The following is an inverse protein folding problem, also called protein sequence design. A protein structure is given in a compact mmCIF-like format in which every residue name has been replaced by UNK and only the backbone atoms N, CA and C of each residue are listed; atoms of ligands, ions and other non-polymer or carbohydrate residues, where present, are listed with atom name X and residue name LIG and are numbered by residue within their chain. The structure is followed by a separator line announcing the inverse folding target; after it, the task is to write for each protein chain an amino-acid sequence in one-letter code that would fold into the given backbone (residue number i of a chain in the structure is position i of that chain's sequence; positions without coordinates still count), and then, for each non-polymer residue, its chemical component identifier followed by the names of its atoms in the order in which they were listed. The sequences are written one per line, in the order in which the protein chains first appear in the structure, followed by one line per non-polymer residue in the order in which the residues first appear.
data_IF_453974060650
#
_entry.id   IF_453974060650
#
_cell.length_a   1.000
_cell.length_b   1.000
_cell.length_c   1.000
_cell.angle_alpha   90.00
_cell.angle_beta   90.00
_cell.angle_gamma   90.00
#
_symmetry.space_group_name_H-M   'P 1'
#
loop_
_entity.id
_entity.type
_entity.pdbx_description
1 polymer ?
#
# COMPACT_ATOMS: atom_id res chain seq x y z
N UNK A 1 8.08 -31.32 24.52
CA UNK A 1 7.45 -30.71 23.75
C UNK A 1 7.27 -28.96 24.17
N UNK A 2 8.01 -28.15 23.92
CA UNK A 2 8.62 -26.56 23.98
C UNK A 2 7.75 -26.51 22.97
N UNK A 3 5.96 -26.35 23.37
CA UNK A 3 5.42 -25.00 23.06
C UNK A 3 5.54 -23.41 23.28
N UNK A 4 6.17 -23.03 22.17
CA UNK A 4 6.32 -21.58 22.69
C UNK A 4 4.18 -21.14 22.52
N UNK A 5 4.13 -20.67 23.96
CA UNK A 5 2.82 -19.16 23.96
C UNK A 5 3.22 -18.47 22.35
N UNK A 6 1.97 -18.23 21.91
CA UNK A 6 1.72 -16.91 21.15
C UNK A 6 0.79 -16.11 21.04
N UNK A 7 0.61 -15.15 22.02
CA UNK A 7 -0.40 -14.23 22.03
C UNK A 7 -0.59 -13.09 20.40
N UNK A 8 -1.95 -12.68 20.27
CA UNK A 8 -2.11 -12.23 19.52
C UNK A 8 -2.90 -10.86 20.00
N UNK A 9 -2.92 -9.24 19.58
CA UNK A 9 -3.53 -8.27 20.03
C UNK A 9 -3.63 -7.48 19.25
N UNK A 10 -4.85 -7.32 18.51
CA UNK A 10 -5.34 -6.63 17.24
C UNK A 10 -4.90 -4.95 17.51
N UNK A 11 -3.98 -4.04 16.44
CA UNK A 11 -3.92 -2.74 16.62
C UNK A 11 -5.04 -1.95 17.15
N UNK A 12 -4.80 -1.32 17.89
CA UNK A 12 -5.84 -0.15 18.70
C UNK A 12 -7.03 0.56 17.78
N UNK A 13 -6.39 0.72 16.57
CA UNK A 13 -7.21 1.59 15.76
C UNK A 13 -7.85 0.71 14.90
N UNK A 14 -7.84 -0.64 15.00
CA UNK A 14 -8.84 -1.85 14.35
C UNK A 14 -9.94 -1.64 15.43
N UNK A 15 -9.61 -1.46 16.88
CA UNK A 15 -10.72 -2.19 17.50
C UNK A 15 -11.61 -0.99 18.01
N UNK A 16 -10.93 -0.34 17.40
CA UNK A 16 -11.79 1.58 17.28
C UNK A 16 -12.69 1.40 15.92
N UNK A 17 -12.20 0.95 14.87
CA UNK A 17 -12.94 0.77 13.77
C UNK A 17 -14.13 -0.17 14.09
N UNK A 18 -14.03 -1.38 14.54
CA UNK A 18 -14.58 -2.25 14.16
C UNK A 18 -15.37 -2.78 15.76
N UNK A 19 -15.14 -2.20 16.50
CA UNK A 19 -15.77 -2.88 17.87
C UNK A 19 -15.71 -3.91 18.25
N UNK A 20 -17.07 -4.57 18.17
CA UNK A 20 -17.73 -5.87 18.21
C UNK A 20 -17.85 -6.75 16.80
N UNK A 21 -17.89 -5.94 16.12
CA UNK A 21 -17.57 -6.96 14.35
C UNK A 21 -16.36 -6.72 14.22
N UNK A 22 -15.14 -6.88 14.84
CA UNK A 22 -14.07 -7.37 14.51
C UNK A 22 -13.43 -8.51 14.26
N UNK A 23 -13.34 -9.21 12.98
CA UNK A 23 -13.23 -10.46 12.32
C UNK A 23 -12.40 -11.41 13.61
N UNK A 24 -12.87 -12.66 14.14
CA UNK A 24 -11.94 -13.38 14.77
C UNK A 24 -10.74 -13.57 14.24
N UNK A 25 -9.69 -13.30 15.20
CA UNK A 25 -8.58 -13.69 14.78
C UNK A 25 -7.94 -15.45 14.50
N UNK A 26 -7.21 -15.96 13.78
CA UNK A 26 -6.87 -17.43 14.01
C UNK A 26 -5.58 -17.50 14.26
N UNK A 27 -4.97 -18.73 14.77
CA UNK A 27 -3.79 -19.21 15.43
C UNK A 27 -3.32 -20.51 14.27
N UNK A 28 -2.45 -20.37 13.73
CA UNK A 28 -1.49 -21.33 12.91
C UNK A 28 -0.58 -22.03 13.49
N UNK A 29 -0.18 -23.37 13.42
CA UNK A 29 1.52 -23.73 13.76
C UNK A 29 1.70 -24.96 12.69
N UNK A 30 2.67 -25.14 12.59
CA UNK A 30 4.05 -25.88 11.35
C UNK A 30 5.42 -26.17 12.16
N UNK A 31 5.89 -27.21 12.46
CA UNK A 31 7.12 -27.39 12.89
C UNK A 31 7.78 -26.85 14.46
N UNK A 32 6.81 -26.65 15.33
CA UNK A 32 7.47 -25.80 16.23
C UNK A 32 7.48 -23.86 16.47
N UNK A 33 6.87 -23.79 15.07
CA UNK A 33 6.03 -22.25 15.13
C UNK A 33 4.68 -22.49 14.86
N UNK A 34 4.64 -20.98 15.60
CA UNK A 34 3.15 -20.70 16.04
C UNK A 34 3.10 -19.29 15.18
N UNK A 35 2.08 -18.39 14.64
CA UNK A 35 1.52 -17.49 14.50
C UNK A 35 0.57 -17.25 14.54
N UNK A 36 -0.18 -16.02 14.95
CA UNK A 36 -1.40 -15.76 15.55
C UNK A 36 -2.21 -14.41 14.61
N UNK A 37 -3.11 -14.34 14.03
CA UNK A 37 -3.51 -13.20 13.67
C UNK A 37 -5.11 -13.17 12.60
N UNK A 38 -4.19 -12.70 11.21
CA UNK A 38 -5.31 -13.08 10.31
C UNK A 38 -4.80 -13.50 9.11
N UNK A 39 -5.81 -14.32 8.49
CA UNK A 39 -5.28 -15.07 7.22
C UNK A 39 -3.69 -15.64 6.82
N UNK A 40 -3.74 -16.62 7.86
CA UNK A 40 -2.19 -17.28 8.54
C UNK A 40 -1.88 -17.92 7.24
N UNK A 41 -1.02 -18.02 6.49
CA UNK A 41 -0.47 -18.91 5.48
C UNK A 41 1.22 -19.56 6.56
N UNK A 42 1.25 -20.62 6.06
CA UNK A 42 2.54 -21.31 6.53
C UNK A 42 3.12 -22.38 5.37
N UNK A 43 4.62 -22.86 5.53
CA UNK A 43 5.42 -23.12 4.41
C UNK A 43 6.73 -23.59 4.86
N UNK A 44 6.85 -24.67 4.91
CA UNK A 44 8.50 -25.39 5.23
C UNK A 44 8.83 -24.33 6.43
N UNK A 45 8.45 -24.66 7.70
CA UNK A 45 8.65 -23.98 9.28
C UNK A 45 8.93 -22.45 8.81
N UNK A 46 7.89 -22.01 7.70
CA UNK A 46 8.01 -20.18 7.94
C UNK A 46 6.30 -20.25 8.64
N UNK A 47 5.47 -19.77 9.54
CA UNK A 47 4.03 -19.24 9.57
C UNK A 47 3.84 -18.10 10.03
N UNK A 48 3.19 -17.51 9.45
CA UNK A 48 2.78 -15.39 9.18
C UNK A 48 1.48 -15.44 9.07
N UNK A 49 0.84 -14.24 9.96
CA UNK A 49 -0.38 -14.08 9.96
C UNK A 49 -0.55 -12.45 9.59
N UNK A 50 -1.54 -12.24 8.90
CA UNK A 50 -1.46 -10.51 9.10
C UNK A 50 -1.89 -10.13 9.93
N UNK A 51 -1.55 -8.68 10.19
CA UNK A 51 -1.91 -7.98 11.56
C UNK A 51 -3.43 -7.25 11.90
N UNK A 52 -3.77 -6.99 10.15
CA UNK A 52 -5.05 -6.31 10.02
C UNK A 52 -6.10 -7.34 9.46
N UNK A 53 -7.30 -7.35 9.41
CA UNK A 53 -8.57 -8.13 8.67
C UNK A 53 -8.64 -7.85 7.42
N UNK A 54 -8.34 -7.08 6.95
CA UNK A 54 -8.25 -6.71 5.20
C UNK A 54 -6.58 -6.74 4.69
N UNK A 55 -5.46 -7.59 5.59
CA UNK A 55 -4.51 -7.89 5.27
C UNK A 55 -4.62 -9.63 4.47
N UNK A 56 -3.57 -9.81 4.14
CA UNK A 56 -3.15 -11.24 3.26
C UNK A 56 -1.67 -11.70 3.64
N UNK A 57 -1.64 -12.99 3.77
CA UNK A 57 0.01 -13.37 3.62
C UNK A 57 -0.11 -14.68 2.80
N UNK A 58 0.40 -15.12 1.82
CA UNK A 58 0.66 -15.84 1.02
C UNK A 58 1.62 -16.38 1.21
N UNK A 59 1.98 -17.93 1.19
CA UNK A 59 3.25 -18.98 0.81
C UNK A 59 4.00 -18.97 -0.65
N UNK A 60 4.91 -19.11 -0.54
CA UNK A 60 5.43 -19.33 -1.85
C UNK A 60 7.25 -19.81 -1.29
N UNK A 61 7.44 -20.69 -2.29
CA UNK A 61 8.83 -21.60 -1.75
C UNK A 61 9.60 -21.64 -0.80
N UNK A 62 9.08 -21.73 0.10
CA UNK A 62 9.39 -22.19 1.50
C UNK A 62 9.61 -20.40 2.59
N UNK A 63 8.36 -19.65 1.84
CA UNK A 63 8.63 -18.65 2.24
C UNK A 63 6.82 -17.87 2.52
N UNK A 64 6.46 -17.25 3.71
CA UNK A 64 5.48 -16.70 3.89
C UNK A 64 5.48 -15.63 3.92
N UNK A 65 5.03 -14.58 3.08
CA UNK A 65 4.95 -12.89 2.43
C UNK A 65 3.67 -12.71 2.99
N UNK A 66 3.34 -11.46 3.74
CA UNK A 66 2.40 -10.87 4.30
C UNK A 66 2.57 -9.48 3.93
N UNK A 67 1.13 -9.51 4.13
CA UNK A 67 0.77 -7.55 3.49
C UNK A 67 -0.52 -7.17 4.54
N UNK A 68 -0.26 -5.94 4.97
CA UNK A 68 -1.12 -5.48 5.82
C UNK A 68 -1.61 -3.76 5.41
N UNK A 69 -2.63 -3.70 5.25
CA UNK A 69 -2.91 -2.01 4.78
C UNK A 69 -2.83 -1.51 5.79
N UNK A 70 -2.01 -0.09 5.28
CA UNK A 70 -1.35 0.88 5.98
C UNK A 70 -2.45 1.65 7.14
N UNK A 71 -2.28 1.98 8.30
CA UNK A 71 -3.29 2.82 9.18
C UNK A 71 -4.03 3.48 8.26
N UNK A 72 -3.45 4.60 6.85
CA UNK A 72 -4.25 5.65 6.67
C UNK A 72 -4.99 5.12 5.75
N UNK A 73 -5.21 3.39 5.27
CA UNK A 73 -6.43 2.81 4.54
C UNK A 73 -7.09 3.04 5.66
N UNK A 74 -7.10 2.64 6.35
CA UNK A 74 -7.80 1.97 7.45
C UNK A 74 -8.53 3.45 8.20
N UNK A 75 -7.61 4.87 7.81
CA UNK A 75 -8.23 5.79 8.54
C UNK A 75 -9.75 6.34 7.67
N UNK A 76 -8.99 6.65 6.31
CA UNK A 76 -10.10 6.79 5.25
C UNK A 76 -10.87 6.20 4.50
N UNK A 77 -10.74 4.48 4.75
CA UNK A 77 -11.71 3.81 4.26
C UNK A 77 -12.82 3.13 5.43
N UNK A 78 -12.20 2.70 6.61
CA UNK A 78 -12.88 2.45 7.75
C UNK A 78 -12.78 0.95 7.57
N UNK A 79 -13.99 0.27 8.43
CA UNK A 79 -14.32 -1.16 7.57
C UNK A 79 -14.41 -1.51 6.27
N UNK A 80 -14.92 -0.53 5.77
CA UNK A 80 -15.02 -0.67 4.15
C UNK A 80 -13.72 -0.99 3.47
N UNK A 81 -12.54 -1.19 4.62
CA UNK A 81 -10.76 -0.85 3.88
C UNK A 81 -11.03 -2.04 2.87
N UNK A 82 -10.56 -2.14 1.67
CA UNK A 82 -10.92 -3.29 0.61
C UNK A 82 -9.41 -4.57 1.20
N UNK A 83 -9.94 -5.61 0.68
CA UNK A 83 -9.03 -6.58 1.18
C UNK A 83 -7.81 -6.27 0.18
N UNK A 84 -6.37 -6.74 0.59
CA UNK A 84 -5.55 -7.13 0.03
C UNK A 84 -5.55 -8.08 -0.90
N UNK A 85 -4.36 -8.16 -1.83
CA UNK A 85 -4.27 -9.46 -2.80
C UNK A 85 -2.41 -10.27 -2.67
N UNK A 86 -2.57 -11.29 -3.23
CA UNK A 86 -1.13 -11.61 -3.75
C UNK A 86 -1.16 -12.21 -5.03
N UNK A 87 -0.22 -11.63 -5.44
CA UNK A 87 0.05 -12.20 -6.85
C UNK A 87 1.31 -12.86 -6.97
N UNK A 88 1.64 -13.69 -8.07
CA UNK A 88 3.08 -14.27 -7.61
C UNK A 88 3.46 -14.53 -10.04
N UNK A 89 4.28 -14.13 -10.03
CA UNK A 89 5.09 -14.40 -10.79
C UNK A 89 6.75 -15.15 -11.01
N UNK A 90 6.87 -16.10 -11.55
CA UNK A 90 8.45 -16.57 -11.51
C UNK A 90 8.27 -17.32 -10.31
N UNK A 91 8.92 -17.12 -9.61
CA UNK A 91 10.17 -16.96 -8.45
C UNK A 91 9.20 -16.04 -7.02
N UNK A 92 8.82 -14.51 -7.83
CA UNK A 92 8.71 -13.48 -6.93
C UNK A 92 7.06 -13.99 -6.68
N UNK A 93 6.91 -13.18 -5.36
CA UNK A 93 5.49 -12.87 -4.62
C UNK A 93 4.88 -11.34 -4.10
N UNK A 94 4.54 -10.71 -4.74
CA UNK A 94 3.95 -9.17 -4.24
C UNK A 94 2.85 -9.11 -3.84
N UNK A 95 2.30 -8.41 -2.43
CA UNK A 95 0.98 -8.46 -2.13
C UNK A 95 0.96 -7.35 -1.72
N UNK A 96 -0.57 -6.86 -2.10
CA UNK A 96 -0.89 -5.46 -1.53
C UNK A 96 -2.10 -5.10 -2.55
N UNK A 97 -1.77 -4.09 -3.28
CA UNK A 97 -3.67 -3.55 -3.75
C UNK A 97 -3.01 -3.74 -5.62
N UNK A 98 -4.34 -4.10 -6.29
CA UNK A 98 -3.63 -3.42 -7.45
C UNK A 98 -2.22 -3.84 -8.16
N UNK A 99 -2.29 -5.72 -7.98
CA UNK A 99 -1.41 -5.89 -8.36
C UNK A 99 -0.41 -6.12 -9.76
N UNK A 100 0.39 -6.03 -10.57
CA UNK A 100 0.77 -6.04 -11.99
C UNK A 100 2.12 -7.03 -12.10
N UNK A 101 2.13 -7.55 -13.41
CA UNK A 101 3.25 -8.88 -13.38
C UNK A 101 3.92 -7.50 -15.06
N UNK A 102 4.97 -8.16 -14.77
CA UNK A 102 6.01 -7.96 -15.96
C UNK A 102 6.78 -8.85 -16.37
N UNK A 103 7.74 -9.24 -17.58
CA UNK A 103 8.60 -9.81 -17.15
C UNK A 103 9.62 -9.45 -16.91
N UNK A 104 9.97 -8.97 -15.59
CA UNK A 104 10.93 -8.96 -14.81
C UNK A 104 10.42 -9.62 -13.28
N UNK A 105 9.03 -8.97 -12.90
CA UNK A 105 8.52 -9.65 -11.64
C UNK A 105 7.16 -9.01 -11.32
N UNK A 106 6.48 -8.37 -10.29
CA UNK A 106 5.27 -8.40 -10.01
C UNK A 106 5.53 -7.52 -8.57
N UNK A 107 4.53 -6.63 -8.76
CA UNK A 107 4.43 -5.38 -7.80
C UNK A 107 3.06 -4.75 -7.82
N UNK A 108 2.72 -4.34 -6.36
CA UNK A 108 1.26 -3.99 -5.95
C UNK A 108 1.66 -2.85 -5.33
N UNK A 109 0.75 -1.81 -5.66
CA UNK A 109 0.65 -0.67 -4.67
C UNK A 109 0.43 -0.75 -3.32
N UNK A 110 0.87 -0.06 -2.51
CA UNK A 110 0.36 -0.35 -0.78
C UNK A 110 -0.97 0.09 -0.37
N UNK A 111 -1.60 1.05 -1.59
CA UNK A 111 -2.88 1.70 -1.01
C UNK A 111 -4.05 1.14 -2.00
N UNK A 112 -5.24 1.29 -1.93
CA UNK A 112 -6.10 1.00 -2.52
C UNK A 112 -6.66 2.56 -3.65
N UNK A 113 -5.62 3.24 -3.66
CA UNK A 113 -5.78 4.65 -4.22
C UNK A 113 -4.69 4.23 -5.37
N UNK A 114 -3.28 3.08 -4.50
CA UNK A 114 -2.44 3.96 -5.67
C UNK A 114 -2.85 2.56 -7.67
N UNK A 115 -1.88 3.03 -7.90
CA UNK A 115 -1.68 2.23 -9.65
C UNK A 115 -0.62 2.02 -10.12
N UNK A 116 -0.84 0.73 -10.29
CA UNK A 116 0.91 0.09 -11.12
C UNK A 116 0.66 -0.17 -12.42
N UNK A 117 1.76 -0.21 -12.80
CA UNK A 117 1.88 -0.78 -14.96
C UNK A 117 3.40 -1.24 -14.96
N UNK A 118 3.03 -2.17 -16.03
CA UNK A 118 4.07 -2.82 -16.59
C UNK A 118 4.57 -1.88 -17.87
N UNK A 119 5.92 -1.73 -17.98
CA UNK A 119 6.69 -0.86 -18.95
C UNK A 119 8.09 -1.78 -19.12
N UNK A 120 8.30 -2.10 -20.88
CA UNK A 120 8.91 -3.09 -21.14
C UNK A 120 9.43 -4.49 -20.03
N UNK A 121 8.47 -4.69 -19.46
CA UNK A 121 8.85 -5.31 -18.30
C UNK A 121 8.55 -4.85 -17.07
N UNK A 122 9.61 -4.04 -17.19
CA UNK A 122 9.45 -3.91 -15.46
C UNK A 122 7.68 -2.89 -15.19
N UNK A 123 7.90 -3.42 -13.56
CA UNK A 123 6.57 -2.63 -12.76
C UNK A 123 6.97 -2.13 -12.25
N UNK A 124 6.31 -0.62 -12.54
CA UNK A 124 6.09 0.55 -11.48
C UNK A 124 4.85 0.63 -10.86
N UNK A 125 4.93 1.15 -9.45
CA UNK A 125 4.04 1.55 -9.05
C UNK A 125 3.83 3.17 -8.28
N UNK A 126 3.12 4.06 -8.33
CA UNK A 126 2.76 5.09 -7.20
C UNK A 126 1.54 4.88 -6.55
N UNK A 127 1.61 5.43 -5.51
CA UNK A 127 1.06 5.35 -4.29
C UNK A 127 0.82 6.99 -3.73
N UNK A 128 -0.46 7.46 -3.40
CA UNK A 128 -0.87 8.79 -3.30
C UNK A 128 0.14 8.87 -1.73
N UNK A 129 0.90 10.23 -1.31
CA UNK A 129 1.59 9.95 -0.09
C UNK A 129 -0.16 10.21 1.08
N UNK A 130 0.42 9.39 2.23
CA UNK A 130 -0.32 9.19 3.45
C UNK A 130 -1.30 10.61 3.86
N UNK A 131 -0.68 11.97 3.46
CA UNK A 131 -1.16 13.05 3.70
C UNK A 131 -2.37 13.60 2.38
N UNK A 132 -2.31 12.92 1.40
CA UNK A 132 -3.44 12.68 0.61
C UNK A 132 -4.53 12.37 0.78
N UNK A 133 -3.84 10.83 1.18
CA UNK A 133 -4.63 10.15 1.28
C UNK A 133 -6.01 10.50 2.69
N UNK A 134 -5.22 11.18 3.66
CA UNK A 134 -5.91 11.61 4.49
C UNK A 134 -6.91 12.62 4.38
N UNK A 135 -6.49 13.66 3.49
CA UNK A 135 -7.07 14.48 3.30
C UNK A 135 -8.01 15.07 1.78
N UNK A 136 -8.19 13.94 1.04
CA UNK A 136 -9.09 13.50 -0.21
C UNK A 136 -9.52 11.88 -0.40
N UNK A 137 -8.98 11.34 0.56
CA UNK A 137 -9.27 9.56 0.53
C UNK A 137 -9.78 8.98 -1.02
N UNK A 138 -10.88 8.93 -0.79
CA UNK A 138 -11.67 8.37 -1.81
C UNK A 138 -12.14 9.41 -3.41
N UNK A 139 -11.97 10.16 -2.43
CA UNK A 139 -12.13 11.89 -3.83
C UNK A 139 -10.44 12.44 -4.83
N UNK A 140 -9.45 11.30 -4.10
CA UNK A 140 -8.27 11.82 -4.29
C UNK A 140 -8.26 11.70 -6.44
N UNK A 141 -7.52 12.41 -7.25
CA UNK A 141 -8.07 12.81 -8.65
C UNK A 141 -7.19 10.92 -9.14
N UNK A 142 -7.22 10.90 -9.98
CA UNK A 142 -6.97 9.50 -11.19
C UNK A 142 -5.63 9.52 -11.11
N UNK A 143 -4.50 8.97 -10.86
CA UNK A 143 -3.59 8.79 -11.23
C UNK A 143 -3.29 8.44 -12.53
N UNK A 144 -2.39 8.48 -13.25
CA UNK A 144 -1.51 8.09 -14.29
C UNK A 144 -0.78 7.67 -14.86
N UNK A 145 -0.26 7.00 -15.42
CA UNK A 145 1.27 5.94 -15.98
C UNK A 145 1.22 6.96 -17.02
N UNK A 146 2.46 7.11 -17.67
CA UNK A 146 3.23 7.45 -18.78
C UNK A 146 4.24 7.09 -19.17
N UNK A 147 4.60 6.74 -20.34
CA UNK A 147 5.85 6.12 -20.92
C UNK A 147 6.57 6.49 -22.16
N UNK A 148 7.84 7.20 -22.06
CA UNK A 148 8.69 7.87 -22.84
C UNK A 148 9.74 6.99 -23.68
N UNK A 149 10.16 6.53 -24.47
CA UNK A 149 10.91 5.94 -24.83
C UNK A 149 12.16 4.91 -23.72
N UNK A 150 11.14 4.40 -23.28
CA UNK A 150 11.43 3.19 -22.23
C UNK A 150 11.64 3.75 -21.02
N UNK A 151 10.87 5.13 -20.69
CA UNK A 151 11.15 5.54 -19.42
C UNK A 151 9.84 5.75 -18.77
N UNK A 152 9.15 4.85 -17.87
CA UNK A 152 7.94 4.79 -17.42
C UNK A 152 7.64 6.08 -16.02
N UNK A 153 6.68 6.72 -15.93
CA UNK A 153 6.60 7.40 -14.72
C UNK A 153 5.41 7.15 -14.07
N UNK A 154 4.42 7.22 -12.76
CA UNK A 154 3.23 7.13 -12.76
C UNK A 154 2.71 8.51 -11.89
N UNK A 155 1.80 9.29 -11.61
CA UNK A 155 1.44 9.82 -10.62
C UNK A 155 0.38 11.42 -10.93
N UNK A 156 0.18 12.04 -10.86
CA UNK A 156 -0.84 13.20 -11.05
C UNK A 156 -0.10 13.68 -12.44
N UNK A 157 -1.20 14.54 -13.26
CA UNK A 157 -0.70 15.11 -14.29
C UNK A 157 -0.02 15.53 -14.94
N UNK A 158 0.51 13.86 -15.69
CA UNK A 158 1.66 13.38 -15.80
C UNK A 158 1.81 13.65 -18.03
N UNK A 159 3.32 14.46 -17.89
CA UNK A 159 3.05 14.89 -19.26
C UNK A 159 4.60 14.09 -19.82
N UNK A 160 5.00 14.42 -20.87
CA UNK A 160 6.14 13.84 -21.81
C UNK A 160 6.69 14.64 -22.62
N UNK A 161 7.62 14.56 -23.02
CA UNK A 161 8.82 15.69 -24.07
C UNK A 161 9.56 14.69 -24.26
N UNK A 162 9.74 14.04 -25.75
CA UNK A 162 11.11 13.77 -26.48
C UNK A 162 11.35 12.24 -25.78
N UNK A 163 12.15 11.83 -24.93
CA UNK A 163 12.64 10.59 -24.22
C UNK A 163 12.36 10.87 -22.60
N UNK A 164 12.07 11.89 -22.52
CA UNK A 164 11.33 12.49 -20.86
C UNK A 164 9.47 12.61 -20.43
N UNK A 165 9.29 12.01 -19.49
CA UNK A 165 8.28 11.58 -18.84
C UNK A 165 8.59 12.23 -17.17
N UNK A 166 7.56 12.85 -16.98
CA UNK A 166 7.55 13.44 -15.16
C UNK A 166 5.52 13.01 -15.03
N UNK A 167 5.73 13.11 -13.56
CA UNK A 167 4.56 13.78 -13.06
C UNK A 167 4.29 14.11 -11.99
N UNK A 168 3.66 14.85 -11.40
CA UNK A 168 3.46 15.77 -10.08
C UNK A 168 2.99 14.07 -9.37
N UNK A 169 3.65 14.75 -7.84
CA UNK A 169 3.83 13.72 -6.75
C UNK A 169 2.48 13.88 -5.87
N UNK A 170 1.80 15.17 -5.87
CA UNK A 170 0.49 15.62 -5.40
C UNK A 170 -0.60 16.03 -5.97
N UNK A 171 -1.74 15.60 -6.10
CA UNK A 171 -3.12 15.80 -6.60
C UNK A 171 -3.33 17.14 -7.25
N UNK A 172 -3.01 18.42 -6.67
CA UNK A 172 -2.47 19.77 -6.88
C UNK A 172 -1.31 20.00 -8.21
N UNK A 173 -0.30 18.97 -7.97
CA UNK A 173 0.83 19.53 -8.63
C UNK A 173 -0.01 19.31 -9.83
N UNK A 174 1.66 20.53 -10.80
CA UNK A 174 1.24 20.46 -12.54
C UNK A 174 2.48 19.99 -13.25
N UNK A 175 2.64 19.70 -14.30
CA UNK A 175 4.14 19.26 -15.03
C UNK A 175 4.16 20.19 -16.42
N UNK A 176 5.06 21.18 -16.23
CA UNK A 176 5.15 22.11 -18.42
C UNK A 176 6.21 21.15 -18.45
N UNK A 177 6.25 21.70 -20.06
CA UNK A 177 7.41 21.41 -20.98
C UNK A 177 7.76 22.46 -21.53
N UNK A 178 9.58 22.62 -21.09
CA UNK A 178 10.36 23.84 -21.49
C UNK A 178 11.55 23.14 -22.33
N UNK A 179 11.38 23.62 -23.39
CA UNK A 179 12.82 23.51 -23.85
C UNK A 179 13.34 21.96 -24.07
N UNK A 180 12.04 21.14 -24.30
CA UNK A 180 12.58 19.51 -23.91
C UNK A 180 12.30 19.47 -22.68
N UNK A 181 12.54 19.81 -21.68
CA UNK A 181 12.44 19.12 -20.45
C UNK A 181 11.36 19.15 -20.02
N UNK A 182 10.73 18.30 -19.08
CA UNK A 182 9.37 18.32 -18.33
C UNK A 182 9.89 18.70 -16.76
N UNK A 183 9.21 20.06 -16.26
CA UNK A 183 8.95 19.90 -15.07
C UNK A 183 7.83 20.02 -14.15
N UNK A 184 8.11 19.79 -12.77
CA UNK A 184 6.60 19.03 -11.78
C UNK A 184 6.97 20.45 -10.73
N UNK A 185 6.01 21.23 -10.56
CA UNK A 185 5.72 21.78 -8.80
C UNK A 185 4.21 20.93 -8.95
N UNK A 186 4.94 20.68 -7.33
CA UNK A 186 3.76 19.79 -6.34
C UNK A 186 3.82 21.17 -5.26
N UNK A 187 2.57 21.69 -5.00
CA UNK A 187 2.51 22.46 -3.96
C UNK A 187 2.17 21.55 -2.86
N UNK A 188 2.07 22.28 -1.41
CA UNK A 188 1.79 21.17 -0.71
C UNK A 188 0.53 21.13 -0.52
N UNK A 189 -0.18 20.09 0.49
CA UNK A 189 -2.18 19.92 0.54
C UNK A 189 -2.07 21.15 1.34
N UNK A 190 -2.96 21.76 1.19
CA UNK A 190 -3.79 22.91 2.06
C UNK A 190 -5.06 22.47 1.64
N UNK A 191 -6.06 22.47 3.04
CA UNK A 191 -6.05 22.63 4.35
C UNK A 191 -5.61 21.28 4.82
N UNK A 192 -6.24 21.01 6.38
CA UNK A 192 -5.43 19.77 6.83
C UNK A 192 -6.23 18.75 6.64
N UNK A 193 -5.22 17.60 6.11
CA UNK A 193 -5.75 16.29 6.34
C UNK A 193 -6.43 15.98 7.61
N UNK A 194 -7.49 15.07 7.53
CA UNK A 194 -8.19 15.05 8.94
C UNK A 194 -7.04 14.43 10.00
N UNK A 195 -7.01 15.43 11.19
CA UNK A 195 -6.33 15.54 12.20
C UNK A 195 -6.48 14.03 13.01
N UNK A 196 -7.38 13.61 13.16
CA UNK A 196 -7.52 11.83 13.05
C UNK A 196 -6.55 10.63 12.84
N UNK A 197 -6.95 11.29 11.15
CA UNK A 197 -6.23 10.54 9.80
C UNK A 197 -4.30 10.65 10.32
N UNK A 198 -4.22 11.84 10.59
CA UNK A 198 -2.59 12.54 10.44
C UNK A 198 -2.12 11.52 11.93
N UNK A 199 -2.61 11.85 12.97
CA UNK A 199 -2.83 11.10 14.62
C UNK A 199 -2.25 9.63 14.45
N UNK A 200 -2.94 9.11 13.37
CA UNK A 200 -2.57 7.52 13.15
C UNK A 200 -1.12 7.72 12.17
N UNK A 201 -0.85 8.19 11.96
CA UNK A 201 0.58 8.34 11.12
C UNK A 201 1.85 8.93 11.71
N UNK A 202 1.40 9.33 13.26
CA UNK A 202 2.64 10.20 14.02
C UNK A 202 2.83 11.48 13.75
N UNK A 203 1.85 11.64 12.49
CA UNK A 203 2.38 13.28 11.91
C UNK A 203 1.11 14.18 12.36
N UNK A 204 0.68 14.11 13.79
CA UNK A 204 0.06 15.37 14.16
C UNK A 204 1.19 16.10 14.86
N UNK A 205 1.60 17.42 13.90
CA UNK A 205 2.65 18.13 13.81
C UNK A 205 1.63 19.03 14.80
N UNK A 206 1.95 19.58 16.49
CA UNK A 206 2.21 20.26 17.07
C UNK A 206 0.59 21.17 16.85
N UNK A 207 -0.84 21.31 17.34
CA UNK A 207 -1.47 22.11 17.94
C UNK A 207 0.06 23.14 19.04
N UNK A 208 0.03 24.36 18.48
CA UNK A 208 0.65 25.17 19.20
C UNK A 208 0.00 25.79 20.14
N UNK A 209 0.28 26.31 20.93
CA UNK A 209 -0.82 26.91 22.43
C UNK A 209 -1.45 28.19 21.67
#
# INVERSE_FOLDING_TARGET
MDGKAVCFDPPAYLVRIYGASLPEPECKGLEGQAACGYHCAADFGDVKCARTPKGVCQARSGKVTCFDPPPVVYASWGSATPAAECRAYGQKLACGYGCVSGTEGVACAATPAGVCRSEAGRVLCFDPAPSAICALGRSLPPQQCRSSDGQAVCGYACTSAFSRAACARTPYGLCKVSDAQVTCFDPPLLPPADSSCLSLLGLAALEGP
#
